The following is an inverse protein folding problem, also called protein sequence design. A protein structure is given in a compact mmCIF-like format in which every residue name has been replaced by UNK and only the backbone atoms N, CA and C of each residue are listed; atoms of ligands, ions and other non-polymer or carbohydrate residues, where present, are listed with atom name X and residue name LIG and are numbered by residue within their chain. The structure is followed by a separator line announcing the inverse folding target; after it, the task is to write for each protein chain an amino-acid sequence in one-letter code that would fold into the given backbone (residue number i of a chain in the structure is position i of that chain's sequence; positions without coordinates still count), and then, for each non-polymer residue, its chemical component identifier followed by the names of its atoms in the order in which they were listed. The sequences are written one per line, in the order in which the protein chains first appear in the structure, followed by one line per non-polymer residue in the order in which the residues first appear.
data_IF_465787824748
#
_entry.id   IF_465787824748
#
_cell.length_a   1.000
_cell.length_b   1.000
_cell.length_c   1.000
_cell.angle_alpha   90.00
_cell.angle_beta   90.00
_cell.angle_gamma   90.00
#
_symmetry.space_group_name_H-M   'P 1'
#
loop_
_entity.id
_entity.type
_entity.pdbx_description
1 polymer ?
#
# COMPACT_ATOMS: atom_id res chain seq x y z
N UNK A 1 -5.46 11.14 10.42
CA UNK A 1 -4.64 12.08 9.16
C UNK A 1 -4.20 13.43 10.02
N UNK A 2 -3.39 13.60 9.80
CA UNK A 2 -2.32 14.90 10.99
C UNK A 2 -3.23 15.94 9.77
N UNK A 3 -2.59 17.15 10.24
CA UNK A 3 -3.07 18.14 9.24
C UNK A 3 -1.44 18.28 8.31
N UNK A 4 -0.30 17.81 8.77
CA UNK A 4 1.03 18.08 8.12
C UNK A 4 1.58 16.90 8.35
N UNK A 5 2.83 16.48 7.75
CA UNK A 5 4.01 16.08 8.29
C UNK A 5 5.02 16.79 8.05
N UNK A 6 6.51 16.25 8.26
CA UNK A 6 7.80 17.01 8.21
C UNK A 6 8.42 15.91 8.14
N UNK A 7 9.59 15.85 6.99
CA UNK A 7 10.50 15.10 6.88
C UNK A 7 11.83 15.48 7.17
N UNK A 8 12.60 14.17 7.44
CA UNK A 8 14.39 14.55 8.17
C UNK A 8 14.79 16.05 7.70
N UNK A 9 14.66 16.51 6.76
CA UNK A 9 15.18 17.37 6.55
C UNK A 9 14.41 19.36 7.04
N UNK A 10 13.17 18.99 7.42
CA UNK A 10 12.35 20.00 7.83
C UNK A 10 11.97 20.31 6.67
N UNK A 11 11.30 19.41 5.66
CA UNK A 11 10.11 20.14 4.79
C UNK A 11 8.72 19.86 5.53
N UNK A 12 8.02 20.48 5.44
CA UNK A 12 6.39 20.26 5.94
C UNK A 12 5.82 20.36 4.40
N UNK A 13 4.70 18.95 5.08
CA UNK A 13 4.16 18.66 3.86
C UNK A 13 2.44 18.70 4.20
N UNK A 14 1.62 19.44 3.39
CA UNK A 14 0.11 18.75 3.96
C UNK A 14 -0.29 17.54 3.71
N UNK A 15 -1.47 17.05 4.71
CA UNK A 15 -2.22 16.09 4.32
C UNK A 15 -3.56 15.79 4.16
N UNK A 16 -4.24 14.66 3.25
CA UNK A 16 -5.60 14.35 3.09
C UNK A 16 -5.65 13.15 3.73
N UNK A 17 -6.86 12.82 4.03
CA UNK A 17 -7.77 11.72 4.44
C UNK A 17 -8.71 11.25 2.96
N UNK A 18 -8.09 10.23 2.05
CA UNK A 18 -8.97 9.97 1.22
C UNK A 18 -9.59 8.41 1.38
N UNK A 19 -10.76 8.23 1.66
CA UNK A 19 -11.57 7.11 2.37
C UNK A 19 -10.78 6.76 3.40
N UNK A 20 -10.30 5.76 3.84
CA UNK A 20 -9.43 5.21 4.79
C UNK A 20 -8.05 5.61 4.88
N UNK A 21 -7.73 5.86 3.86
CA UNK A 21 -5.47 6.18 3.29
C UNK A 21 -5.49 7.40 3.84
N UNK A 22 -4.36 8.22 4.81
CA UNK A 22 -3.42 8.98 4.63
C UNK A 22 -2.70 9.45 3.86
N UNK A 23 -2.66 10.60 2.94
CA UNK A 23 -1.75 10.72 1.90
C UNK A 23 -1.11 12.08 1.86
N UNK A 24 -0.02 12.08 1.28
CA UNK A 24 0.68 13.63 1.34
C UNK A 24 -0.07 14.25 0.39
N UNK A 25 -0.29 15.67 0.15
CA UNK A 25 -0.95 16.39 -0.74
C UNK A 25 0.36 17.07 -1.83
N UNK A 26 1.80 16.98 -1.27
CA UNK A 26 2.70 17.55 -1.85
C UNK A 26 3.73 16.39 -2.40
N UNK A 27 4.71 16.49 -3.77
CA UNK A 27 5.60 15.55 -3.70
C UNK A 27 6.77 15.83 -2.94
N UNK A 28 7.71 14.85 -2.55
CA UNK A 28 8.93 15.00 -1.64
C UNK A 28 10.24 15.64 -2.62
N UNK A 29 10.55 16.53 -1.53
CA UNK A 29 11.56 17.21 -1.56
C UNK A 29 12.96 17.00 -0.65
N UNK A 30 12.88 15.73 0.19
CA UNK A 30 14.16 15.20 0.70
C UNK A 30 15.36 15.19 0.13
N UNK A 31 16.39 15.36 0.72
CA UNK A 31 17.78 15.12 0.28
C UNK A 31 18.14 14.39 1.73
N UNK A 32 17.94 13.54 1.89
CA UNK A 32 18.29 12.86 2.78
C UNK A 32 17.62 11.45 3.54
N UNK A 33 18.00 10.50 3.69
CA UNK A 33 17.70 8.73 3.98
C UNK A 33 17.11 9.48 5.51
N UNK A 34 16.10 8.69 5.80
CA UNK A 34 15.71 8.36 7.22
C UNK A 34 16.89 8.17 7.84
N UNK A 35 17.82 7.78 7.99
CA UNK A 35 19.06 7.88 8.75
C UNK A 35 19.79 9.28 8.81
N UNK A 36 19.57 9.68 7.71
CA UNK A 36 20.38 11.09 8.08
C UNK A 36 21.54 11.05 6.78
N UNK A 37 21.73 9.74 6.17
CA UNK A 37 22.70 9.80 4.86
C UNK A 37 22.23 10.56 3.97
N UNK A 38 22.74 11.35 3.00
CA UNK A 38 22.90 11.95 2.11
C UNK A 38 22.24 11.16 0.94
N UNK A 39 21.07 11.44 -0.17
CA UNK A 39 20.89 10.81 -1.41
C UNK A 39 21.76 11.31 -2.20
N UNK A 40 22.62 11.32 -3.36
CA UNK A 40 23.39 11.30 -4.56
C UNK A 40 22.78 12.34 -4.93
N UNK A 41 22.79 14.26 -5.29
CA UNK A 41 22.17 14.56 -6.12
C UNK A 41 22.92 14.75 -7.54
N UNK A 42 22.09 14.09 -8.31
CA UNK A 42 23.15 13.96 -10.07
C UNK A 42 22.16 15.43 -10.95
N UNK A 43 22.98 16.31 -11.44
CA UNK A 43 22.06 16.77 -12.55
C UNK A 43 22.64 16.92 -13.53
N UNK A 44 24.10 16.42 -14.04
CA UNK A 44 24.56 16.10 -15.24
C UNK A 44 23.80 14.63 -15.75
N UNK A 45 23.31 15.03 -17.12
CA UNK A 45 22.81 14.04 -17.79
C UNK A 45 23.55 12.51 -18.33
N UNK A 46 24.77 12.71 -18.62
CA UNK A 46 25.69 11.86 -19.00
C UNK A 46 26.34 10.77 -17.66
N UNK A 47 26.14 11.46 -16.33
CA UNK A 47 26.22 10.92 -15.03
C UNK A 47 24.87 10.19 -14.65
N UNK A 48 23.81 10.89 -15.12
CA UNK A 48 22.45 9.87 -14.66
C UNK A 48 22.25 8.93 -15.79
N UNK A 49 22.89 8.85 -17.09
CA UNK A 49 22.81 7.56 -17.37
C UNK A 49 23.25 6.25 -17.14
N UNK A 50 24.67 6.71 -16.27
CA UNK A 50 25.36 5.64 -15.82
C UNK A 50 24.87 5.02 -14.86
N UNK A 51 23.68 5.50 -13.58
CA UNK A 51 22.83 5.10 -13.22
C UNK A 51 22.34 3.57 -13.62
N UNK A 52 22.30 2.67 -13.25
CA UNK A 52 21.91 1.40 -13.64
C UNK A 52 20.37 1.24 -13.13
N UNK A 53 19.73 0.31 -14.06
CA UNK A 53 18.84 -0.62 -13.55
C UNK A 53 18.85 -1.22 -12.75
N UNK A 54 19.02 -1.11 -10.88
CA UNK A 54 19.33 -1.58 -9.95
C UNK A 54 19.06 -1.22 -9.05
N UNK A 55 18.99 -2.15 -7.49
CA UNK A 55 18.32 -1.53 -6.28
C UNK A 55 19.23 -0.94 -5.67
N UNK A 56 20.83 -0.41 -6.30
CA UNK A 56 21.98 0.17 -5.85
C UNK A 56 22.21 1.96 -6.04
N UNK A 57 21.80 2.02 -7.06
CA UNK A 57 21.93 3.35 -7.44
C UNK A 57 20.60 4.47 -6.85
N UNK A 58 21.32 4.49 -5.56
CA UNK A 58 20.24 5.75 -5.47
C UNK A 58 20.39 7.37 -5.49
N UNK A 59 19.94 7.82 -6.53
CA UNK A 59 19.68 9.42 -6.88
C UNK A 59 18.27 10.61 -6.69
N UNK A 60 19.38 11.49 -6.72
CA UNK A 60 17.65 12.54 -6.79
C UNK A 60 18.30 13.84 -7.57
N UNK A 61 17.01 14.67 -8.31
CA UNK A 61 17.20 15.96 -9.19
C UNK A 61 15.94 15.86 -8.82
N UNK A 62 16.04 17.28 -9.54
CA UNK A 62 14.73 18.95 -9.60
C UNK A 62 14.42 18.51 -11.19
N UNK A 63 13.37 18.73 -11.55
CA UNK A 63 13.02 18.98 -12.95
C UNK A 63 13.75 20.43 -13.23
N UNK A 64 14.38 20.38 -14.59
CA UNK A 64 15.41 20.96 -15.70
C UNK A 64 16.58 21.35 -14.26
N UNK A 65 16.74 20.81 -13.11
CA UNK A 65 17.84 21.14 -12.42
C UNK A 65 17.50 22.43 -11.64
N UNK A 66 16.37 22.91 -11.85
CA UNK A 66 15.62 24.11 -11.02
C UNK A 66 15.26 23.86 -9.18
N UNK A 67 16.37 23.89 -8.68
CA UNK A 67 15.89 23.91 -7.18
C UNK A 67 14.95 24.68 -6.50
N UNK A 68 14.13 25.98 -7.28
CA UNK A 68 13.15 26.32 -6.49
C UNK A 68 11.55 25.43 -7.02
N UNK A 69 11.91 24.59 -7.62
CA UNK A 69 11.05 23.42 -8.50
C UNK A 69 9.83 23.56 -7.70
N UNK A 70 8.31 23.99 -7.72
CA UNK A 70 7.40 23.43 -6.48
C UNK A 70 6.98 21.99 -6.88
N UNK A 71 7.17 21.16 -7.55
CA UNK A 71 6.91 20.13 -8.50
C UNK A 71 7.38 18.87 -7.84
N UNK A 72 8.35 19.60 -6.51
CA UNK A 72 9.20 18.72 -5.53
C UNK A 72 10.33 17.97 -6.18
N UNK A 73 11.17 16.99 -5.50
CA UNK A 73 12.24 16.24 -6.36
C UNK A 73 11.89 14.64 -7.56
N UNK A 74 12.56 14.71 -7.73
CA UNK A 74 12.19 13.13 -8.70
C UNK A 74 13.37 12.36 -8.31
N UNK A 75 13.46 11.06 -8.03
CA UNK A 75 14.48 10.12 -7.39
C UNK A 75 14.30 8.48 -8.09
N UNK A 76 15.65 8.02 -8.48
CA UNK A 76 15.12 6.94 -8.88
C UNK A 76 14.65 5.42 -7.98
N UNK A 77 14.65 4.37 -8.49
CA UNK A 77 13.57 3.63 -7.41
C UNK A 77 14.37 3.25 -6.43
N UNK A 78 15.62 3.52 -6.50
CA UNK A 78 16.66 2.84 -5.78
C UNK A 78 16.70 3.98 -4.23
N UNK A 79 16.90 5.16 -4.62
CA UNK A 79 16.54 6.15 -3.79
C UNK A 79 15.46 6.05 -2.65
N UNK A 80 13.99 5.91 -3.70
CA UNK A 80 12.64 5.89 -3.12
C UNK A 80 12.57 4.63 -2.13
N UNK A 81 13.36 3.66 -2.18
CA UNK A 81 12.88 2.60 -1.53
C UNK A 81 14.05 2.67 -0.51
N UNK A 82 14.88 3.44 -0.75
CA UNK A 82 16.53 3.60 0.56
C UNK A 82 17.13 2.13 0.57
N UNK A 83 16.91 1.00 -0.50
CA UNK A 83 17.31 0.23 0.18
C UNK A 83 16.76 -0.79 1.10
N UNK A 84 15.49 -0.48 2.12
CA UNK A 84 15.53 -0.90 3.16
C UNK A 84 14.21 -2.14 2.66
N UNK A 85 13.91 -2.47 1.73
CA UNK A 85 13.36 -3.77 1.30
C UNK A 85 14.10 -4.98 2.31
N UNK A 86 14.91 -4.89 3.14
CA UNK A 86 14.78 -5.89 4.35
C UNK A 86 14.51 -5.97 5.25
N UNK A 87 13.93 -4.07 6.00
CA UNK A 87 13.40 -4.03 6.87
C UNK A 87 12.15 -4.15 7.29
N UNK A 88 11.32 -4.48 6.21
CA UNK A 88 9.68 -4.60 6.56
C UNK A 88 9.17 -5.26 5.16
N UNK A 89 9.51 -6.60 4.63
CA UNK A 89 8.82 -6.73 3.22
C UNK A 89 7.57 -7.18 3.27
N UNK A 90 6.97 -5.87 3.55
CA UNK A 90 5.52 -5.45 3.10
C UNK A 90 4.96 -4.03 3.04
N UNK A 91 5.71 -3.21 3.66
CA UNK A 91 5.65 -1.62 4.01
C UNK A 91 7.18 -1.16 4.16
N UNK A 92 7.99 -1.05 3.27
CA UNK A 92 9.30 -0.27 3.32
C UNK A 92 8.70 1.42 3.44
N UNK A 93 8.93 1.65 4.76
CA UNK A 93 9.08 3.33 4.82
C UNK A 93 9.87 3.98 3.08
N UNK A 94 10.53 3.39 2.94
CA UNK A 94 11.78 4.05 1.60
C UNK A 94 12.32 5.85 2.57
N UNK A 95 12.29 6.40 1.74
CA UNK A 95 12.61 8.00 1.74
C UNK A 95 11.72 8.68 2.51
N UNK A 96 10.31 8.10 3.16
CA UNK A 96 9.33 8.87 3.21
C UNK A 96 9.75 8.92 5.20
N UNK A 97 8.77 10.06 5.84
CA UNK A 97 9.15 10.70 7.27
C UNK A 97 8.87 9.19 8.04
N UNK A 98 9.28 9.28 9.49
CA UNK A 98 8.54 8.23 10.28
C UNK A 98 7.37 7.83 10.28
N UNK A 99 6.74 7.21 10.60
CA UNK A 99 5.47 7.02 10.61
C UNK A 99 4.69 6.89 9.24
N UNK A 100 5.33 6.93 8.07
CA UNK A 100 4.57 7.21 6.90
C UNK A 100 5.76 5.74 5.93
N UNK A 101 5.17 5.54 4.76
CA UNK A 101 5.58 4.73 4.04
C UNK A 101 5.65 5.20 2.65
N UNK A 102 6.52 4.40 1.25
CA UNK A 102 5.85 4.33 0.17
C UNK A 102 5.31 3.63 0.11
N UNK A 103 4.34 4.45 -0.71
CA UNK A 103 2.62 3.54 -1.15
C UNK A 103 3.17 2.40 -1.80
N UNK A 104 2.46 1.01 -1.49
CA UNK A 104 2.53 0.20 -2.42
C UNK A 104 1.76 0.28 -3.77
N UNK A 105 1.79 -0.22 -4.43
CA UNK A 105 0.97 -0.44 -6.19
C UNK A 105 -0.58 -0.85 -5.72
N UNK A 106 -0.93 -1.72 -4.12
CA UNK A 106 -2.20 -1.90 -4.08
C UNK A 106 -2.59 -0.72 -2.93
N UNK A 107 -2.00 -0.33 -2.42
CA UNK A 107 -2.25 0.91 -2.00
C UNK A 107 -2.86 2.44 -2.53
N UNK A 108 -2.29 2.41 -4.13
CA UNK A 108 -2.77 3.56 -4.91
C UNK A 108 -3.93 2.68 -5.73
N UNK A 109 -4.03 1.25 -6.14
CA UNK A 109 -5.45 0.89 -6.47
C UNK A 109 -6.71 1.34 -5.64
N UNK A 110 -6.10 1.17 -3.83
CA UNK A 110 -7.18 1.46 -3.13
C UNK A 110 -7.66 2.85 -3.62
N UNK A 111 -6.51 4.12 -3.56
CA UNK A 111 -6.76 5.29 -3.80
C UNK A 111 -8.01 5.07 -4.72
N UNK A 112 -7.24 4.70 -6.09
CA UNK A 112 -7.88 4.99 -7.65
C UNK A 112 -9.65 4.54 -7.50
N UNK A 113 -9.66 3.34 -6.65
CA UNK A 113 -11.38 3.00 -6.83
C UNK A 113 -12.15 3.73 -5.57
N UNK A 114 -11.01 3.82 -4.53
CA UNK A 114 -11.60 5.02 -3.75
C UNK A 114 -13.06 6.23 -4.31
N UNK A 115 -11.84 6.76 -5.59
CA UNK A 115 -12.49 8.15 -6.06
C UNK A 115 -13.31 7.60 -7.33
N UNK A 116 -12.65 7.13 -8.28
CA UNK A 116 -13.10 6.23 -9.30
C UNK A 116 -15.02 6.53 -9.49
N UNK A 117 -15.89 7.11 -10.30
CA UNK A 117 -17.21 7.34 -10.03
C UNK A 117 -18.28 5.57 -10.32
N UNK A 118 -17.18 4.94 -11.20
CA UNK A 118 -17.66 3.92 -12.01
C UNK A 118 -17.38 2.58 -11.32
N UNK A 119 -15.61 2.76 -10.95
CA UNK A 119 -14.81 1.02 -10.36
C UNK A 119 -14.56 1.43 -9.15
N UNK A 120 -15.21 0.75 -8.36
CA UNK A 120 -15.06 0.65 -6.81
C UNK A 120 -13.66 0.10 -6.67
N UNK A 121 -13.15 0.47 -5.10
CA UNK A 121 -12.05 -0.71 -4.46
C UNK A 121 -12.48 -2.16 -4.92
N UNK A 122 -10.96 -2.98 -5.42
CA UNK A 122 -11.25 -4.04 -5.95
C UNK A 122 -11.91 -4.71 -7.14
N UNK A 123 -12.11 -3.83 -7.95
CA UNK A 123 -12.59 -4.02 -9.35
C UNK A 123 -11.19 -4.12 -10.47
N UNK A 124 -11.45 -5.55 -11.20
CA UNK A 124 -10.11 -6.07 -11.75
C UNK A 124 -9.58 -5.00 -13.02
N UNK A 125 -10.36 -4.39 -13.26
CA UNK A 125 -9.79 -3.03 -14.02
C UNK A 125 -8.69 -2.38 -13.47
N UNK A 126 -8.55 -2.25 -12.02
CA UNK A 126 -6.98 -1.61 -11.12
C UNK A 126 -6.34 -2.92 -11.54
N UNK A 127 -6.42 -3.94 -11.88
CA UNK A 127 -4.95 -4.69 -12.07
C UNK A 127 -4.46 -5.32 -13.43
N UNK A 128 -4.95 -4.25 -14.23
CA UNK A 128 -4.45 -4.21 -15.58
C UNK A 128 -3.17 -3.62 -15.99
N UNK A 129 -2.83 -3.85 -16.99
CA UNK A 129 -1.20 -2.62 -17.36
C UNK A 129 -2.16 -1.49 -18.44
N UNK A 130 -1.16 -0.42 -18.54
CA UNK A 130 -2.33 0.70 -18.90
C UNK A 130 -2.94 1.75 -18.25
N UNK A 131 -3.31 2.09 -19.09
CA UNK A 131 -4.91 2.87 -18.78
C UNK A 131 -5.85 2.20 -18.09
N UNK A 132 -6.25 2.65 -17.15
CA UNK A 132 -7.30 2.20 -16.20
C UNK A 132 -8.64 3.36 -15.46
N UNK A 133 -9.42 2.54 -15.22
CA UNK A 133 -10.44 3.35 -14.73
C UNK A 133 -11.37 4.13 -15.57
N UNK A 134 -12.26 5.07 -14.87
CA UNK A 134 -13.26 5.72 -15.73
C UNK A 134 -12.65 6.78 -15.66
N UNK A 135 -12.23 7.50 -14.64
CA UNK A 135 -12.75 9.15 -14.06
C UNK A 135 -11.60 9.32 -12.91
N UNK A 136 -11.23 8.48 -12.28
CA UNK A 136 -10.30 8.69 -11.21
C UNK A 136 -9.45 9.96 -11.28
N UNK A 137 -8.48 9.85 -12.57
CA UNK A 137 -7.39 10.80 -12.47
C UNK A 137 -8.02 12.06 -12.56
N UNK A 138 -9.40 12.74 -12.98
CA UNK A 138 -10.28 14.07 -13.10
C UNK A 138 -10.35 14.47 -11.12
N UNK A 139 -10.50 13.20 -10.14
CA UNK A 139 -10.17 13.70 -9.27
C UNK A 139 -9.19 13.74 -8.40
N UNK A 140 -8.15 13.06 -8.98
CA UNK A 140 -6.70 12.88 -8.42
C UNK A 140 -6.02 13.96 -8.90
N UNK A 141 -5.99 14.78 -9.74
CA UNK A 141 -5.15 15.83 -10.40
C UNK A 141 -5.35 17.06 -9.82
N UNK A 142 -4.56 18.01 -9.54
CA UNK A 142 -4.53 18.88 -9.27
C UNK A 142 -5.28 20.19 -10.33
N UNK A 143 -6.13 21.28 -9.73
CA UNK A 143 -6.47 22.06 -9.91
C UNK A 143 -5.91 23.29 -11.04
N UNK A 144 -4.51 22.59 -11.14
CA UNK A 144 -3.57 23.99 -11.36
C UNK A 144 -2.31 23.28 -12.11
N UNK A 145 -1.62 23.85 -13.06
CA UNK A 145 -0.63 23.36 -13.53
C UNK A 145 -0.35 22.26 -14.46
N UNK A 146 -1.51 21.67 -14.57
CA UNK A 146 -1.85 21.10 -16.28
C UNK A 146 -1.87 22.19 -17.32
N UNK A 147 -1.50 21.41 -18.64
CA UNK A 147 -1.36 22.64 -19.69
C UNK A 147 -2.48 22.35 -20.48
N UNK A 148 -3.14 23.02 -21.51
CA UNK A 148 -4.36 23.10 -22.27
C UNK A 148 -5.57 22.52 -21.61
N UNK A 149 -5.77 23.36 -20.49
CA UNK A 149 -7.14 23.73 -19.72
C UNK A 149 -6.75 21.63 -19.30
N UNK A 150 -6.27 21.50 -18.70
CA UNK A 150 -6.06 19.59 -18.42
C UNK A 150 -6.09 18.96 -17.05
N UNK A 151 -6.74 20.46 -16.28
CA UNK A 151 -6.30 20.12 -14.84
C UNK A 151 -7.62 19.30 -14.66
N UNK A 152 -7.44 18.35 -12.97
CA UNK A 152 -8.79 17.91 -12.24
C UNK A 152 -9.22 18.89 -11.60
N UNK A 153 -10.45 18.63 -10.99
CA UNK A 153 -11.27 18.98 -10.15
C UNK A 153 -10.36 19.03 -8.73
N UNK A 154 -9.70 17.93 -8.69
CA UNK A 154 -9.33 17.70 -7.09
C UNK A 154 -10.28 17.80 -6.16
N UNK A 155 -11.33 16.83 -6.15
CA UNK A 155 -12.14 16.81 -5.19
C UNK A 155 -11.52 16.06 -4.29
N UNK A 156 -10.62 15.31 -4.23
CA UNK A 156 -10.50 14.38 -3.69
C UNK A 156 -9.10 15.20 -2.83
N UNK A 157 -8.65 16.10 -2.75
CA UNK A 157 -7.70 16.79 -2.17
C UNK A 157 -6.24 15.78 -2.57
N UNK A 158 -6.19 14.96 -3.21
CA UNK A 158 -4.63 15.09 -3.65
C UNK A 158 -3.81 15.57 -3.99
N UNK A 159 -4.15 16.81 -5.15
CA UNK A 159 -3.60 17.32 -5.69
C UNK A 159 -2.58 16.99 -6.72
N UNK A 160 -2.55 16.07 -7.10
CA UNK A 160 -1.78 15.48 -8.26
C UNK A 160 -1.18 16.21 -9.31
N UNK A 161 -0.18 16.96 -9.23
CA UNK A 161 0.89 18.03 -10.07
C UNK A 161 1.71 17.05 -11.20
N UNK A 162 1.31 18.02 -12.27
CA UNK A 162 2.42 17.38 -13.54
C UNK A 162 4.06 17.92 -13.87
N UNK A 163 4.88 16.67 -12.85
CA UNK A 163 5.86 17.66 -12.64
C UNK A 163 7.14 16.70 -13.33
N UNK A 164 6.58 15.90 -14.22
CA UNK A 164 7.22 15.41 -15.62
C UNK A 164 8.16 13.43 -14.76
N UNK A 165 8.96 14.20 -15.51
CA UNK A 165 10.20 12.92 -15.38
C UNK A 165 11.01 13.24 -15.61
N UNK A 166 12.57 12.56 -15.19
CA UNK A 166 13.80 12.18 -15.31
C UNK A 166 13.87 10.96 -16.49
N UNK A 167 14.05 10.61 -17.53
CA UNK A 167 13.99 9.39 -18.04
C UNK A 167 15.71 8.77 -17.67
N UNK A 168 15.87 7.72 -18.01
CA UNK A 168 16.99 6.95 -17.85
C UNK A 168 18.51 7.20 -18.57
N UNK A 169 17.44 8.24 -20.21
CA UNK A 169 18.85 8.79 -20.97
C UNK A 169 19.19 9.75 -20.72
N UNK A 170 18.79 10.49 -19.35
CA UNK A 170 19.15 11.54 -18.48
C UNK A 170 18.34 12.65 -18.95
N UNK A 171 17.30 12.66 -20.07
CA UNK A 171 16.54 13.72 -20.13
C UNK A 171 15.17 14.29 -19.03
N UNK A 172 14.85 14.98 -19.63
CA UNK A 172 13.71 15.15 -19.31
C UNK A 172 12.82 16.04 -19.56
N UNK A 173 10.61 15.03 -18.84
CA UNK A 173 10.34 15.22 -20.28
C UNK A 173 8.44 15.49 -19.27
N UNK A 174 7.88 16.21 -20.02
CA UNK A 174 6.61 15.50 -19.67
C UNK A 174 5.80 17.14 -18.59
N UNK A 175 6.92 17.96 -18.15
CA UNK A 175 6.38 18.99 -17.27
C UNK A 175 4.87 19.40 -17.54
N UNK A 176 4.03 19.36 -16.90
CA UNK A 176 2.82 20.24 -17.73
C UNK A 176 1.80 19.65 -17.88
N UNK A 177 2.00 17.98 -18.21
CA UNK A 177 1.49 17.15 -19.08
C UNK A 177 1.27 15.76 -18.49
N UNK A 178 2.32 15.19 -17.62
CA UNK A 178 2.71 13.97 -16.81
C UNK A 178 2.56 14.30 -15.81
N UNK A 179 2.29 13.66 -14.69
CA UNK A 179 2.52 13.42 -12.96
C UNK A 179 2.92 11.95 -13.27
N UNK A 180 4.03 11.43 -12.31
CA UNK A 180 4.49 10.57 -12.60
C UNK A 180 5.24 10.12 -10.79
N UNK A 181 4.45 9.01 -10.70
CA UNK A 181 5.12 8.56 -9.02
C UNK A 181 5.76 7.31 -9.15
N UNK A 182 6.63 6.77 -8.24
CA UNK A 182 7.16 5.33 -7.72
C UNK A 182 5.59 4.41 -7.07
N UNK A 183 5.95 3.89 -6.95
CA UNK A 183 5.40 2.79 -5.82
C UNK A 183 6.77 1.99 -4.91
N UNK A 184 6.17 1.16 -3.92
CA UNK A 184 7.25 0.66 -3.27
C UNK A 184 7.06 -0.49 -3.91
N UNK A 185 6.12 -1.38 -5.04
CA UNK A 185 6.11 -2.45 -5.38
C UNK A 185 7.49 -3.09 -6.70
N UNK A 186 8.18 -3.52 -6.40
CA UNK A 186 8.99 -4.22 -7.59
C UNK A 186 8.23 -5.12 -8.07
N UNK A 187 8.60 -4.63 -9.75
CA UNK A 187 7.95 -5.44 -10.66
C UNK A 187 8.71 -7.06 -11.20
N UNK A 188 10.03 -6.79 -11.23
CA UNK A 188 11.49 -7.29 -11.36
C UNK A 188 12.41 -6.94 -10.87
N UNK A 189 13.56 -7.56 -10.98
CA UNK A 189 15.14 -6.83 -10.75
C UNK A 189 15.34 -6.00 -11.58
N UNK A 190 14.88 -5.42 -12.56
CA UNK A 190 15.21 -4.17 -13.30
C UNK A 190 14.13 -3.22 -13.26
N UNK A 191 13.00 -3.22 -13.09
CA UNK A 191 11.67 -2.44 -13.03
C UNK A 191 11.20 -1.96 -11.72
N UNK A 192 10.51 -1.01 -11.46
CA UNK A 192 9.69 -0.73 -10.29
C UNK A 192 8.47 -0.51 -10.75
N UNK A 193 7.64 -0.86 -10.19
CA UNK A 193 6.00 0.11 -10.61
C UNK A 193 5.52 1.26 -10.60
N UNK A 194 5.18 1.68 -11.19
CA UNK A 194 4.96 3.53 -11.38
C UNK A 194 3.00 3.77 -11.47
N UNK A 195 2.60 4.88 -10.89
CA UNK A 195 1.55 5.04 -11.49
C UNK A 195 1.98 6.57 -12.36
N UNK A 196 1.00 7.13 -13.20
CA UNK A 196 0.99 7.86 -13.89
C UNK A 196 -0.05 8.60 -14.55
N UNK A 197 -0.16 9.96 -13.84
CA UNK A 197 -1.30 10.74 -14.62
C UNK A 197 -1.33 11.52 -15.63
N UNK A 198 -1.94 11.89 -16.72
CA UNK A 198 -1.88 12.62 -17.74
C UNK A 198 -3.12 13.66 -18.31
N UNK A 199 -3.17 13.66 -19.38
CA UNK A 199 -4.43 14.77 -20.00
C UNK A 199 -5.73 14.35 -19.91
N UNK A 200 -5.78 13.09 -19.87
CA UNK A 200 -7.27 12.53 -19.95
C UNK A 200 -8.09 12.05 -18.72
N UNK A 201 -8.51 11.64 -18.08
CA UNK A 201 -9.42 11.31 -16.84
C UNK A 201 -9.04 10.17 -16.41
N UNK A 202 -8.69 9.23 -17.24
CA UNK A 202 -7.78 7.62 -16.71
C UNK A 202 -6.40 7.89 -16.04
N UNK A 203 -6.49 6.77 -15.23
CA UNK A 203 -4.55 6.88 -15.01
C UNK A 203 -3.55 5.26 -15.28
N UNK A 204 -2.57 5.37 -15.69
CA UNK A 204 -1.71 4.88 -16.13
C UNK A 204 -1.03 3.84 -15.04
N UNK A 205 -1.24 2.62 -15.06
CA UNK A 205 -0.22 1.90 -14.08
C UNK A 205 0.80 0.94 -15.10
N UNK A 206 1.69 1.16 -15.01
CA UNK A 206 2.97 0.32 -15.64
C UNK A 206 4.36 0.10 -14.24
N UNK A 207 5.11 -0.59 -15.79
CA UNK A 207 6.59 -0.58 -14.97
C UNK A 207 7.57 -0.35 -15.95
N UNK A 208 8.72 0.39 -14.91
CA UNK A 208 9.80 1.12 -16.35
C UNK A 208 11.04 1.09 -15.84
N UNK A 209 12.31 0.73 -16.01
CA UNK A 209 13.27 0.92 -15.82
C UNK A 209 13.52 1.93 -14.75
N UNK A 210 14.52 1.02 -13.28
CA UNK A 210 14.58 1.62 -11.98
C UNK A 210 15.55 3.07 -12.51
N UNK A 211 15.72 3.29 -12.72
CA UNK A 211 16.89 4.51 -13.32
C UNK A 211 15.78 5.55 -13.92
N UNK A 212 15.05 5.28 -13.84
CA UNK A 212 13.93 6.46 -14.34
C UNK A 212 14.03 7.55 -12.79
N UNK A 213 13.59 8.95 -12.88
CA UNK A 213 13.72 9.82 -11.84
C UNK A 213 11.81 10.05 -11.93
N UNK A 214 11.35 9.76 -10.70
CA UNK A 214 9.68 9.87 -10.75
C UNK A 214 9.88 10.61 -9.44
N UNK A 215 8.78 11.33 -9.24
CA UNK A 215 8.41 11.93 -7.71
C UNK A 215 7.86 10.90 -6.72
N UNK A 216 7.93 11.29 -5.63
CA UNK A 216 7.41 10.45 -4.32
C UNK A 216 6.18 11.19 -3.35
N UNK A 217 5.06 10.51 -3.17
CA UNK A 217 4.50 11.17 -2.02
C UNK A 217 4.11 9.59 -1.04
N UNK A 218 4.36 10.15 -0.17
CA UNK A 218 3.80 8.97 1.22
C UNK A 218 2.45 9.14 1.61
N UNK A 219 2.41 7.50 2.07
CA UNK A 219 1.03 7.31 3.32
C UNK A 219 1.50 6.87 4.43
N UNK A 220 0.84 7.44 5.07
CA UNK A 220 0.38 7.27 6.51
C UNK A 220 0.39 5.86 6.61
N UNK A 221 1.66 5.27 7.70
CA UNK A 221 1.05 3.96 8.64
C UNK A 221 -0.18 3.65 8.70
N UNK A 222 -1.00 2.26 8.58
CA UNK A 222 -2.31 2.85 9.36
C UNK A 222 -1.73 1.85 10.80
N UNK A 223 -2.29 2.39 11.82
CA UNK A 223 -1.95 2.48 12.87
C UNK A 223 -3.07 0.63 13.57
N UNK A 224 -2.28 -0.22 13.41
CA UNK A 224 -2.98 -1.33 14.02
C UNK A 224 -2.98 -0.83 15.50
N UNK A 225 -4.59 -0.99 15.98
CA UNK A 225 -5.31 -0.92 17.07
C UNK A 225 -4.68 -1.85 17.76
N UNK A 226 -3.38 -1.33 18.63
CA UNK A 226 -3.10 -2.14 20.15
C UNK A 226 -4.52 -2.16 20.87
N UNK A 227 -5.60 -3.59 21.40
CA UNK A 227 -6.21 -2.70 22.17
C UNK A 227 -5.36 -3.08 23.43
N UNK A 228 -5.31 -1.18 23.51
CA UNK A 228 -4.88 -1.06 25.11
C UNK A 228 -6.03 -0.79 25.48
N UNK A 229 -6.16 -1.99 26.62
CA UNK A 229 -7.59 -2.16 27.24
C UNK A 229 -7.53 -3.85 28.06
N UNK A 230 -6.97 -4.93 27.61
CA UNK A 230 -6.41 -5.74 29.26
C UNK A 230 -5.42 -6.28 29.30
N UNK A 231 -5.22 -5.56 30.47
CA UNK A 231 -3.93 -5.73 31.33
C UNK A 231 -4.31 -7.78 31.96
N UNK A 232 -3.15 -8.36 31.18
CA UNK A 232 -3.21 -9.41 32.36
C UNK A 232 -1.65 -9.83 32.07
N UNK A 233 -1.22 -10.48 32.92
CA UNK A 233 -0.19 -10.45 33.29
C UNK A 233 0.46 -11.68 32.72
N UNK A 234 1.80 -11.86 32.70
CA UNK A 234 3.05 -12.86 32.32
C UNK A 234 2.90 -13.13 30.61
N UNK A 235 4.53 -12.84 30.25
CA UNK A 235 5.07 -13.71 29.42
C UNK A 235 4.63 -14.59 28.70
N UNK A 236 4.07 -14.42 27.26
CA UNK A 236 4.25 -15.20 26.24
C UNK A 236 3.98 -14.18 25.38
N UNK A 237 4.57 -13.89 24.12
CA UNK A 237 4.27 -12.84 23.13
C UNK A 237 3.24 -13.74 22.16
N UNK A 238 2.17 -13.39 22.34
CA UNK A 238 1.14 -14.00 21.41
C UNK A 238 0.83 -12.61 20.25
N UNK A 239 1.47 -12.84 19.08
CA UNK A 239 1.39 -12.09 17.68
C UNK A 239 -0.43 -11.89 17.22
N UNK A 240 -0.75 -11.11 16.95
CA UNK A 240 -2.57 -10.59 16.83
C UNK A 240 -2.13 -11.07 15.12
N UNK A 241 -3.52 -11.45 15.04
CA UNK A 241 -3.48 -12.35 13.47
C UNK A 241 -3.90 -11.21 12.66
N UNK A 242 -2.89 -11.19 11.78
CA UNK A 242 -3.10 -10.43 10.57
C UNK A 242 -3.97 -10.58 9.62
N UNK A 243 -5.51 -10.56 9.56
CA UNK A 243 -6.20 -10.57 8.74
C UNK A 243 -6.44 -9.77 7.36
N UNK A 244 -6.33 -9.91 6.04
CA UNK A 244 -6.68 -9.29 5.19
C UNK A 244 -7.48 -7.98 5.22
N UNK A 245 -7.33 -6.74 5.48
CA UNK A 245 -8.51 -5.97 5.72
C UNK A 245 -10.05 -5.86 4.75
N UNK A 246 -9.63 -6.26 3.44
CA UNK A 246 -10.93 -7.03 2.57
C UNK A 246 -12.06 -8.00 3.29
N UNK A 247 -11.18 -8.19 4.10
CA UNK A 247 -12.32 -9.69 4.75
C UNK A 247 -12.97 -9.03 6.20
N UNK A 248 -12.96 -7.67 6.41
CA UNK A 248 -13.20 -7.05 7.01
C UNK A 248 -14.38 -6.03 6.79
N UNK A 249 -15.27 -6.22 6.28
CA UNK A 249 -16.40 -4.87 5.63
C UNK A 249 -17.81 -5.49 5.36
N UNK A 250 -18.17 -6.77 4.65
CA UNK A 250 -19.31 -7.44 4.37
C UNK A 250 -19.55 -8.27 4.14
N UNK A 251 -20.92 -8.96 4.22
CA UNK A 251 -21.19 -10.06 3.99
C UNK A 251 -20.92 -10.86 2.97
N UNK A 252 -19.42 -10.99 2.67
CA UNK A 252 -18.70 -12.18 2.06
C UNK A 252 -19.01 -13.95 1.88
N UNK A 253 -19.58 -14.16 0.65
CA UNK A 253 -20.00 -15.43 0.75
C UNK A 253 -19.29 -16.05 -0.19
N UNK A 254 -18.32 -17.14 0.34
CA UNK A 254 -17.68 -17.86 -0.20
C UNK A 254 -18.27 -19.42 -0.76
N UNK A 255 -18.92 -19.46 -2.17
CA UNK A 255 -19.97 -20.40 -2.55
C UNK A 255 -19.40 -21.96 -2.44
N UNK A 256 -18.25 -22.09 -1.63
CA UNK A 256 -18.03 -23.46 -1.03
C UNK A 256 -18.96 -23.71 0.20
N UNK A 257 -18.18 -23.10 1.58
CA UNK A 257 -18.61 -23.01 2.47
C UNK A 257 -19.50 -22.40 3.46
N UNK A 258 -19.98 -21.21 3.09
CA UNK A 258 -20.13 -19.84 3.98
C UNK A 258 -19.80 -19.17 5.22
N UNK A 259 -18.18 -18.99 5.81
CA UNK A 259 -17.47 -18.48 6.24
C UNK A 259 -17.52 -16.42 6.30
N UNK A 260 -17.74 -15.91 7.06
CA UNK A 260 -17.39 -15.08 7.18
C UNK A 260 -16.49 -14.38 9.08
N UNK A 261 -15.86 -13.35 8.48
CA UNK A 261 -15.75 -12.47 9.75
C UNK A 261 -16.56 -10.89 10.01
N UNK A 262 -16.67 -10.60 10.81
CA UNK A 262 -17.44 -9.18 10.83
C UNK A 262 -16.57 -8.74 12.75
N UNK A 263 -16.05 -7.28 12.35
CA UNK A 263 -15.71 -6.15 13.41
C UNK A 263 -17.56 -5.63 13.92
N UNK A 264 -17.92 -5.73 14.71
CA UNK A 264 -18.92 -4.55 15.48
C UNK A 264 -18.63 -4.18 16.97
N UNK A 265 -19.62 -3.44 17.15
CA UNK A 265 -18.97 -2.46 17.98
C UNK A 265 -19.32 -3.41 19.78
N UNK A 266 -18.83 -3.94 20.10
CA UNK A 266 -18.82 -5.73 20.93
C UNK A 266 -17.96 -6.33 20.62
N UNK A 267 -16.93 -6.32 19.46
CA UNK A 267 -16.22 -7.41 19.54
C UNK A 267 -16.01 -7.81 17.86
N UNK A 268 -15.31 -9.39 18.02
CA UNK A 268 -15.39 -9.89 16.06
C UNK A 268 -16.45 -11.22 16.30
N UNK A 269 -16.95 -11.58 15.03
CA UNK A 269 -18.14 -12.52 15.15
C UNK A 269 -17.63 -13.28 13.74
N UNK A 270 -17.49 -14.44 14.21
CA UNK A 270 -17.45 -15.30 12.51
C UNK A 270 -18.56 -15.87 12.03
N UNK A 271 -19.60 -15.76 11.34
CA UNK A 271 -20.59 -16.88 10.86
C UNK A 271 -20.09 -18.01 9.99
N UNK A 272 -20.70 -18.61 10.03
CA UNK A 272 -20.84 -20.11 9.33
C UNK A 272 -22.26 -20.56 8.73
N UNK A 273 -22.78 -20.14 7.63
CA UNK A 273 -24.44 -20.05 7.15
C UNK A 273 -25.31 -19.63 8.34
N UNK A 274 -25.96 -19.81 8.94
CA UNK A 274 -26.97 -19.01 10.00
C UNK A 274 -26.32 -18.96 11.62
N UNK A 275 -25.15 -19.53 11.87
CA UNK A 275 -24.42 -19.45 13.21
C UNK A 275 -23.61 -18.52 13.13
N UNK A 276 -23.66 -17.70 14.35
CA UNK A 276 -22.33 -16.89 15.05
C UNK A 276 -21.50 -17.37 16.26
N UNK A 277 -20.63 -16.91 15.55
CA UNK A 277 -19.44 -17.54 16.94
C UNK A 277 -18.75 -16.12 17.39
N UNK A 278 -18.08 -15.93 18.71
CA UNK A 278 -17.61 -15.22 19.12
C UNK A 278 -15.85 -15.35 19.21
N UNK A 279 -15.07 -14.71 18.59
CA UNK A 279 -13.93 -14.44 18.66
C UNK A 279 -13.50 -14.57 20.07
N UNK A 280 -12.37 -15.15 20.71
CA UNK A 280 -11.97 -15.65 21.52
C UNK A 280 -10.09 -15.02 21.31
N UNK A 281 -9.84 -15.99 20.66
CA UNK A 281 -8.13 -15.80 20.29
C UNK A 281 -7.66 -16.33 19.03
N UNK A 282 -6.25 -16.18 18.53
CA UNK A 282 -6.23 -16.51 17.23
C UNK A 282 -4.61 -16.82 16.96
N UNK A 283 -3.77 -18.04 16.55
CA UNK A 283 -2.64 -18.03 16.00
C UNK A 283 -2.38 -17.54 14.48
N UNK A 284 -1.58 -16.85 13.88
CA UNK A 284 -1.18 -16.57 12.79
C UNK A 284 0.20 -18.13 12.55
N UNK A 285 -0.32 -18.88 11.69
CA UNK A 285 0.27 -20.07 11.15
C UNK A 285 1.75 -19.06 10.24
N UNK A 286 1.25 -18.78 9.27
CA UNK A 286 1.70 -17.88 8.42
C UNK A 286 1.43 -16.74 7.29
N UNK A 287 2.01 -15.96 6.30
CA UNK A 287 1.14 -15.05 5.79
C UNK A 287 -0.30 -15.89 4.88
N UNK A 288 -0.64 -16.81 5.19
CA UNK A 288 -1.80 -17.64 3.74
C UNK A 288 -2.67 -18.02 5.33
N UNK A 289 -2.46 -18.72 6.19
CA UNK A 289 -2.92 -19.53 7.08
C UNK A 289 -3.08 -18.99 8.75
N UNK A 290 -4.22 -18.68 9.51
CA UNK A 290 -4.79 -18.47 10.34
C UNK A 290 -5.43 -19.44 11.22
N UNK A 291 -5.08 -19.74 12.55
CA UNK A 291 -6.09 -20.27 13.40
C UNK A 291 -6.78 -19.07 14.19
N UNK A 292 -8.05 -19.22 14.36
CA UNK A 292 -8.78 -18.88 14.98
C UNK A 292 -9.94 -19.73 16.64
N UNK A 293 -9.91 -19.17 17.65
CA UNK A 293 -10.69 -19.76 18.84
C UNK A 293 -11.46 -19.05 18.71
N UNK A 294 -12.38 -19.23 19.16
CA UNK A 294 -13.99 -18.93 19.11
C UNK A 294 -15.02 -19.41 20.26
N UNK A 295 -16.08 -19.12 20.51
CA UNK A 295 -17.00 -19.69 21.62
C UNK A 295 -18.31 -19.52 20.99
N UNK A 296 -19.36 -20.30 21.36
CA UNK A 296 -20.80 -20.13 20.94
C UNK A 296 -21.69 -21.01 22.07
N UNK A 297 -22.39 -20.33 22.84
CA UNK A 297 -23.14 -21.37 23.90
C UNK A 297 -22.38 -22.08 24.89
N UNK A 298 -21.24 -21.16 25.43
CA UNK A 298 -20.36 -21.99 26.33
C UNK A 298 -19.58 -23.03 25.36
N UNK A 299 -19.53 -23.78 24.85
CA UNK A 299 -18.68 -24.28 23.58
C UNK A 299 -17.73 -23.53 23.00
N UNK A 300 -16.51 -24.33 23.28
CA UNK A 300 -15.62 -23.92 22.34
C UNK A 300 -15.16 -24.04 20.85
N UNK A 301 -14.68 -23.71 20.17
CA UNK A 301 -14.42 -23.95 18.30
C UNK A 301 -13.21 -23.27 17.84
N UNK A 302 -12.56 -24.31 16.72
CA UNK A 302 -11.09 -24.07 16.47
C UNK A 302 -12.20 -23.91 14.87
N UNK A 303 -10.83 -23.18 13.85
CA UNK A 303 -11.70 -22.14 12.72
C UNK A 303 -10.19 -22.18 12.01
N UNK A 304 -9.75 -23.64 11.38
CA UNK A 304 -8.57 -23.21 10.08
C UNK A 304 -9.29 -22.77 8.87
N UNK A 305 -8.41 -20.99 9.10
CA UNK A 305 -8.22 -20.62 7.72
C UNK A 305 -7.62 -20.57 6.87
N UNK A 306 -7.39 -20.74 5.31
CA UNK A 306 -6.37 -20.53 4.87
C UNK A 306 -6.90 -19.37 3.71
N UNK A 307 -6.22 -18.19 3.66
CA UNK A 307 -5.92 -17.31 2.77
C UNK A 307 -5.79 -17.72 1.39
N UNK A 308 -6.55 -17.09 0.20
CA UNK A 308 -5.96 -18.04 -1.16
C UNK A 308 -5.65 -16.65 -1.63
N UNK A 309 -6.34 -15.64 -1.54
CA UNK A 309 -6.30 -14.05 -2.05
C UNK A 309 -6.81 -13.35 -1.27
N UNK A 310 -6.93 -12.06 -1.31
CA UNK A 310 -7.24 -10.41 -0.46
C UNK A 310 -8.64 -10.75 -0.22
N UNK A 311 -9.31 -11.57 -1.45
CA UNK A 311 -10.67 -11.70 -1.18
C UNK A 311 -11.39 -12.99 -0.95
N UNK A 312 -10.90 -14.35 -1.10
CA UNK A 312 -10.87 -15.62 -0.77
C UNK A 312 -10.64 -16.10 0.27
N UNK A 313 -10.82 -16.70 1.09
CA UNK A 313 -10.44 -17.86 2.21
C UNK A 313 -11.38 -19.24 2.45
N UNK A 314 -10.19 -20.12 2.79
CA UNK A 314 -11.43 -21.29 2.99
C UNK A 314 -11.37 -21.64 4.19
N UNK A 315 -12.02 -22.17 5.18
CA UNK A 315 -11.98 -22.40 6.60
C UNK A 315 -12.66 -23.43 6.79
N UNK A 316 -12.38 -24.20 7.65
CA UNK A 316 -12.67 -25.81 8.49
C UNK A 316 -13.05 -25.62 9.76
N UNK A 317 -13.86 -25.88 10.43
CA UNK A 317 -14.56 -25.27 11.54
C UNK A 317 -14.24 -26.95 12.38
N UNK A 318 -13.70 -27.15 13.84
CA UNK A 318 -14.09 -27.77 14.69
C UNK A 318 -14.52 -27.92 16.18
N UNK A 319 -14.89 -28.73 16.77
CA UNK A 319 -15.56 -28.38 17.89
C UNK A 319 -14.28 -28.45 18.79
N UNK A 320 -13.92 -27.89 19.69
CA UNK A 320 -13.10 -28.06 21.22
C UNK A 320 -12.12 -26.76 20.77
N UNK A 321 -11.12 -26.65 22.20
CA UNK A 321 -10.37 -25.80 21.87
C UNK A 321 -9.04 -26.28 22.08
N UNK A 322 -7.61 -25.91 22.11
CA UNK A 322 -6.45 -25.88 22.03
C UNK A 322 -5.50 -27.15 22.79
N UNK A 323 -6.14 -28.21 23.21
CA UNK A 323 -5.14 -29.56 23.75
C UNK A 323 -5.15 -30.84 22.84
N UNK A 324 -5.50 -30.53 21.81
CA UNK A 324 -5.68 -32.22 20.61
C UNK A 324 -5.00 -31.77 19.51
N UNK A 325 -3.61 -30.58 18.94
CA UNK A 325 -3.75 -30.90 17.40
C UNK A 325 -1.97 -30.50 17.50
N UNK A 326 -1.38 -31.99 16.58
CA UNK A 326 -0.03 -32.04 16.67
C UNK A 326 0.44 -31.08 15.30
N UNK A 327 1.64 -30.45 15.30
CA UNK A 327 2.26 -30.37 13.85
C UNK A 327 1.58 -31.34 12.77
N UNK A 328 1.27 -32.41 13.03
CA UNK A 328 0.70 -33.44 11.98
C UNK A 328 -0.47 -32.95 11.58
N UNK A 329 -1.07 -32.93 12.43
CA UNK A 329 -2.85 -33.20 12.56
C UNK A 329 -2.97 -31.30 11.57
N UNK A 330 -2.41 -30.19 12.21
CA UNK A 330 -1.96 -29.25 11.44
C UNK A 330 -2.02 -29.38 9.58
N UNK A 331 -0.83 -30.14 9.61
CA UNK A 331 -0.46 -30.22 8.26
C UNK A 331 -1.83 -31.05 7.49
N UNK A 332 -1.90 -32.54 8.16
CA UNK A 332 -2.91 -32.69 7.58
C UNK A 332 -4.38 -32.16 6.70
N UNK A 333 -5.02 -31.48 7.68
CA UNK A 333 -5.67 -30.57 7.86
C UNK A 333 -5.71 -29.59 6.60
N UNK A 334 -4.39 -28.72 6.54
CA UNK A 334 -3.94 -27.59 5.66
C UNK A 334 -3.56 -28.38 4.25
N UNK A 335 -3.06 -29.81 3.86
CA UNK A 335 -3.32 -30.68 2.92
C UNK A 335 -4.69 -30.49 2.25
N UNK A 336 -5.20 -31.11 3.03
CA UNK A 336 -6.92 -31.60 2.56
C UNK A 336 -7.74 -29.36 2.28
N UNK A 337 -7.56 -28.65 2.25
CA UNK A 337 -7.60 -27.42 2.27
C UNK A 337 -6.82 -26.49 0.96
N UNK A 338 -5.84 -27.52 0.67
CA UNK A 338 -5.00 -27.07 -0.73
C UNK A 338 -5.70 -27.99 -1.92
N UNK A 339 -6.05 -28.97 -1.54
CA UNK A 339 -7.39 -30.21 -2.65
C UNK A 339 -8.45 -29.53 -2.60
#
# INVERSE_FOLDING_TARGET
CPSTVTDIDGNIYSTVKIGKQCWMQENLKVTHYPNGSPIAYVTDSTAWVKLKNNNTDGAYCYYDNNTNSEYGALYTYAAAIASNWERDKSKGQGICPDGWHLPSDEEWKILKGTVDTKYGVGHNVWDSIGWQGYDAGNFLKSAYGWDNNKNGNNQSGFSGIPGGLRSSNGGFFGIGYLGNWWTSTKFNDGQGWRIRFGTGYKMNRNHYGMSHGYSIRCIKNLQTLKNEGYTETNNNERVACEFPESLYGEWYVNTLWNYSIRKYNGGTRIRTGNKFYYFDSCEQINKDQIIVYAKKDNEEYTFFFHVINNVTMKAKRVKGHKEAWTNEKLSLHTKRLRK
#
